data_IF_669105754301
#
_entry.id   IF_669105754301
#
_cell.length_a   1.000
_cell.length_b   1.000
_cell.length_c   1.000
_cell.angle_alpha   90.00
_cell.angle_beta   90.00
_cell.angle_gamma   90.00
#
_symmetry.space_group_name_H-M   'P 1'
#
loop_
_entity.id
_entity.type
_entity.pdbx_description
1 polymer ?
#
# COMPACT_ATOMS: atom_id res chain seq x y z
N UNK A 1 19.25 29.99 -56.54
CA UNK A 1 19.41 31.28 -55.51
C UNK A 1 19.37 32.54 -55.95
N UNK A 2 19.82 32.85 -57.02
CA UNK A 2 20.25 34.44 -57.81
C UNK A 2 18.54 34.86 -58.27
N UNK A 3 17.70 33.93 -58.47
CA UNK A 3 15.99 34.58 -58.94
C UNK A 3 15.57 34.58 -57.29
N UNK A 4 15.88 34.26 -56.32
CA UNK A 4 15.46 34.34 -55.02
C UNK A 4 15.75 35.78 -54.19
N UNK A 5 17.30 35.90 -54.58
CA UNK A 5 17.72 37.01 -54.42
C UNK A 5 17.07 38.35 -55.03
N UNK A 6 17.18 38.28 -56.64
CA UNK A 6 16.26 39.10 -57.78
C UNK A 6 15.25 39.51 -56.67
N UNK A 7 14.57 38.47 -57.05
CA UNK A 7 12.90 38.65 -56.58
C UNK A 7 12.37 39.63 -54.75
N UNK A 8 13.70 38.89 -54.04
CA UNK A 8 13.74 39.50 -52.77
C UNK A 8 14.12 41.26 -52.91
N UNK A 9 15.36 41.86 -53.81
CA UNK A 9 15.48 42.95 -53.62
C UNK A 9 14.73 43.77 -54.13
N UNK A 10 14.19 43.15 -55.87
CA UNK A 10 12.86 44.15 -56.26
C UNK A 10 11.85 44.54 -55.69
N UNK A 11 11.65 44.47 -54.66
CA UNK A 11 10.41 44.68 -53.60
C UNK A 11 10.66 44.28 -52.29
N UNK A 12 11.41 45.10 -51.84
CA UNK A 12 11.51 44.58 -50.45
C UNK A 12 10.91 44.48 -49.55
N UNK A 13 10.34 45.41 -49.46
CA UNK A 13 9.00 45.19 -48.18
C UNK A 13 8.10 44.80 -48.60
N UNK A 14 7.55 44.64 -49.88
CA UNK A 14 6.16 43.68 -49.39
C UNK A 14 6.84 42.19 -49.56
N UNK A 15 8.46 42.10 -50.18
CA UNK A 15 8.35 40.49 -49.64
C UNK A 15 9.02 40.22 -48.46
N UNK A 16 9.69 41.05 -47.72
CA UNK A 16 9.78 40.45 -46.26
C UNK A 16 8.64 40.53 -45.48
N UNK A 17 7.58 41.25 -45.80
CA UNK A 17 6.46 41.31 -45.28
C UNK A 17 5.71 39.82 -45.73
N UNK A 18 5.90 39.64 -46.91
CA UNK A 18 5.39 38.56 -47.80
C UNK A 18 6.25 37.21 -46.69
N UNK A 19 7.85 37.26 -46.33
CA UNK A 19 8.18 35.91 -45.81
C UNK A 19 7.75 36.04 -44.14
N UNK A 20 7.45 37.31 -43.68
CA UNK A 20 6.89 37.16 -42.56
C UNK A 20 5.97 36.47 -42.11
N UNK A 21 4.80 36.51 -42.75
CA UNK A 21 3.38 36.39 -42.87
C UNK A 21 3.40 34.51 -42.93
N UNK A 22 4.03 34.22 -43.75
CA UNK A 22 4.47 32.82 -43.85
C UNK A 22 5.33 32.17 -42.74
N UNK A 23 6.07 32.79 -42.31
CA UNK A 23 6.84 32.37 -40.99
C UNK A 23 5.93 32.07 -39.73
N UNK A 24 4.84 33.12 -39.83
CA UNK A 24 3.70 33.51 -38.82
C UNK A 24 2.55 32.66 -38.77
N UNK A 25 2.28 32.26 -39.76
CA UNK A 25 1.03 31.35 -40.19
C UNK A 25 1.60 29.51 -40.12
N UNK A 26 2.80 29.87 -40.30
CA UNK A 26 3.83 28.50 -40.46
C UNK A 26 3.70 28.12 -38.69
N UNK A 27 4.49 28.81 -37.74
CA UNK A 27 4.44 29.32 -36.22
C UNK A 27 2.86 29.22 -35.66
N UNK A 28 1.99 29.71 -36.16
CA UNK A 28 0.71 29.52 -35.48
C UNK A 28 -0.11 27.96 -35.76
N UNK A 29 0.17 27.50 -37.12
CA UNK A 29 -0.14 26.11 -37.05
C UNK A 29 0.68 25.54 -36.39
N UNK A 30 1.15 25.56 -36.00
CA UNK A 30 2.36 24.40 -35.14
C UNK A 30 1.91 24.67 -33.43
N UNK A 31 1.82 26.12 -33.43
CA UNK A 31 0.70 26.28 -31.76
C UNK A 31 -0.68 25.47 -31.71
N UNK A 32 -1.28 25.52 -32.67
CA UNK A 32 -2.65 25.11 -32.97
C UNK A 32 -2.29 23.48 -32.60
N UNK A 33 -1.59 22.86 -33.42
CA UNK A 33 -1.35 20.99 -33.60
C UNK A 33 -0.58 21.07 -32.01
N UNK A 34 0.24 21.63 -31.82
CA UNK A 34 0.75 21.69 -30.48
C UNK A 34 -0.08 21.16 -29.04
N UNK A 35 -1.47 22.62 -29.22
CA UNK A 35 -2.35 22.47 -28.17
C UNK A 35 -3.37 21.90 -28.42
N UNK A 36 -3.91 21.21 -29.82
CA UNK A 36 -4.76 19.72 -30.44
C UNK A 36 -4.36 18.67 -30.03
N UNK A 37 -2.57 18.10 -30.17
CA UNK A 37 -1.87 17.21 -29.64
C UNK A 37 -1.89 16.71 -27.94
N UNK A 38 -1.60 18.36 -26.73
CA UNK A 38 -1.88 18.02 -25.80
C UNK A 38 -3.22 17.72 -25.09
N UNK A 39 -4.14 18.85 -26.06
CA UNK A 39 -5.81 18.34 -25.49
C UNK A 39 -5.96 17.02 -25.64
N UNK A 40 -5.93 16.03 -26.74
CA UNK A 40 -6.17 14.59 -26.93
C UNK A 40 -5.30 13.69 -26.17
N UNK A 41 -3.96 14.26 -26.01
CA UNK A 41 -3.39 13.21 -25.04
C UNK A 41 -3.56 13.61 -23.10
N UNK A 42 -4.07 14.55 -23.12
CA UNK A 42 -4.90 14.46 -21.85
C UNK A 42 -5.86 14.00 -21.67
N UNK A 43 -6.79 13.95 -22.71
CA UNK A 43 -7.99 13.39 -22.55
C UNK A 43 -8.08 12.38 -22.72
N UNK A 44 -6.62 11.11 -23.49
CA UNK A 44 -6.48 10.06 -23.59
C UNK A 44 -6.15 9.26 -22.00
N UNK A 45 -5.09 10.22 -21.25
CA UNK A 45 -4.67 9.82 -20.01
C UNK A 45 -5.84 9.75 -19.14
N UNK A 46 -6.80 10.61 -19.09
CA UNK A 46 -7.96 10.69 -18.55
C UNK A 46 -8.99 9.28 -18.71
N UNK A 47 -9.21 9.34 -19.90
CA UNK A 47 -10.53 7.64 -19.78
C UNK A 47 -9.57 6.64 -19.81
N UNK A 48 -8.19 6.21 -20.02
CA UNK A 48 -7.30 5.06 -19.90
C UNK A 48 -6.84 5.03 -18.86
N UNK A 49 -5.87 5.95 -17.73
CA UNK A 49 -5.65 6.07 -16.64
C UNK A 49 -6.35 6.77 -15.00
N UNK A 50 -6.51 7.20 -15.55
CA UNK A 50 -7.61 8.29 -14.02
C UNK A 50 -9.07 7.98 -14.37
N UNK A 51 -9.72 7.04 -15.07
CA UNK A 51 -10.98 6.79 -14.26
C UNK A 51 -10.83 5.25 -14.03
N UNK A 52 -10.43 4.60 -14.60
CA UNK A 52 -10.20 3.38 -14.68
C UNK A 52 -9.45 2.84 -12.90
N UNK A 53 -8.41 3.60 -12.72
CA UNK A 53 -8.04 3.83 -11.51
C UNK A 53 -8.93 4.53 -10.22
N UNK A 54 -9.65 5.20 -10.49
CA UNK A 54 -10.81 6.04 -9.70
C UNK A 54 -11.57 4.83 -9.78
N UNK A 55 -12.14 3.86 -10.61
CA UNK A 55 -13.25 2.64 -10.35
C UNK A 55 -12.78 1.64 -9.40
N UNK A 56 -11.32 1.19 -9.90
CA UNK A 56 -10.73 0.46 -8.87
C UNK A 56 -10.45 0.71 -7.54
N UNK A 57 -10.48 2.03 -7.34
CA UNK A 57 -10.27 2.78 -5.49
C UNK A 57 -11.57 2.88 -4.89
N UNK A 58 -12.74 2.38 -5.96
CA UNK A 58 -14.12 2.13 -5.14
C UNK A 58 -14.23 0.85 -4.43
N UNK A 59 -13.94 0.03 -5.42
CA UNK A 59 -13.61 -1.18 -4.71
C UNK A 59 -13.17 -1.68 -3.29
N UNK A 60 -13.29 -2.77 -2.68
CA UNK A 60 -11.98 -2.95 -1.56
C UNK A 60 -10.41 -3.36 -1.69
N UNK A 61 -9.60 -3.08 -0.93
CA UNK A 61 -8.53 -3.47 -1.12
C UNK A 61 -8.12 -4.89 -1.48
N UNK A 62 -7.26 -4.93 -2.43
CA UNK A 62 -6.83 -6.79 -2.43
C UNK A 62 -5.89 -6.36 -3.53
N UNK A 63 -5.10 -7.28 -3.49
CA UNK A 63 -3.79 -7.78 -3.72
C UNK A 63 -4.30 -8.17 -5.97
N UNK A 64 -5.35 -8.92 -6.30
CA UNK A 64 -5.75 -8.20 -7.57
C UNK A 64 -5.93 -7.00 -7.91
N UNK A 65 -6.68 -6.02 -6.82
CA UNK A 65 -6.92 -4.71 -7.41
C UNK A 65 -5.56 -3.80 -7.38
N UNK A 66 -4.55 -4.67 -6.87
CA UNK A 66 -3.48 -3.72 -7.10
C UNK A 66 -2.75 -3.78 -8.06
N UNK A 67 -3.04 -5.26 -9.02
CA UNK A 67 -1.88 -5.57 -10.18
C UNK A 67 -2.80 -5.08 -11.11
N UNK A 68 -4.38 -4.78 -11.27
CA UNK A 68 -4.69 -3.79 -12.07
C UNK A 68 -4.27 -2.31 -12.02
N UNK A 69 -4.39 -1.87 -10.98
CA UNK A 69 -4.02 -0.44 -10.62
C UNK A 69 -2.25 -0.67 -11.32
N UNK A 70 -1.46 -1.28 -10.46
CA UNK A 70 -0.12 -1.39 -11.35
C UNK A 70 -0.29 -1.57 -13.07
N UNK A 71 -0.95 -2.83 -13.55
CA UNK A 71 -0.81 -2.23 -15.09
C UNK A 71 -1.23 -1.16 -15.42
N UNK A 72 -2.49 -0.84 -15.06
CA UNK A 72 -3.08 0.45 -16.18
C UNK A 72 -1.69 1.83 -15.40
N UNK A 73 -1.05 1.74 -14.36
CA UNK A 73 0.16 2.59 -14.39
C UNK A 73 1.38 2.30 -14.96
N UNK A 74 1.53 1.37 -16.14
CA UNK A 74 2.04 0.56 -17.19
C UNK A 74 1.98 1.83 -18.51
N UNK A 75 0.70 1.67 -18.81
CA UNK A 75 0.11 2.63 -19.79
C UNK A 75 0.76 3.16 -20.31
N UNK A 76 1.08 3.47 -21.93
CA UNK A 76 1.93 4.54 -22.53
C UNK A 76 1.27 5.95 -22.65
N UNK A 77 -0.36 6.17 -21.82
CA UNK A 77 -0.70 7.32 -21.80
C UNK A 77 -0.10 8.34 -20.54
N UNK A 78 0.47 7.14 -19.28
CA UNK A 78 1.00 7.97 -18.42
C UNK A 78 2.08 8.75 -18.54
N UNK A 79 2.77 8.69 -19.44
CA UNK A 79 3.62 10.18 -20.07
C UNK A 79 3.28 11.44 -20.15
N UNK A 80 1.81 11.50 -19.98
CA UNK A 80 1.94 12.90 -20.11
C UNK A 80 0.83 13.15 -18.50
N UNK A 81 1.24 12.48 -17.35
CA UNK A 81 1.25 13.31 -16.19
C UNK A 81 2.34 14.58 -16.19
N UNK A 82 1.69 15.37 -15.95
CA UNK A 82 3.25 16.51 -14.99
C UNK A 82 3.26 15.85 -13.75
N UNK A 83 4.53 15.98 -13.64
CA UNK A 83 5.78 15.47 -12.31
C UNK A 83 5.06 15.37 -11.21
N UNK A 84 4.44 16.41 -10.49
CA UNK A 84 3.42 16.73 -9.57
C UNK A 84 1.96 15.82 -9.25
N UNK A 85 1.76 15.49 -10.88
CA UNK A 85 0.37 14.80 -10.91
C UNK A 85 1.33 13.22 -10.77
N UNK A 86 2.35 12.56 -11.12
CA UNK A 86 2.85 11.51 -11.58
C UNK A 86 3.24 11.41 -10.05
N UNK A 87 4.11 12.01 -9.51
CA UNK A 87 4.15 11.59 -7.77
C UNK A 87 3.43 11.03 -7.30
N UNK A 88 2.18 11.62 -7.11
CA UNK A 88 0.56 11.19 -6.41
C UNK A 88 -0.01 9.64 -7.01
N UNK A 89 0.28 9.61 -8.32
CA UNK A 89 -0.03 8.34 -8.66
C UNK A 89 0.91 7.16 -8.18
N UNK A 90 2.54 7.59 -7.93
CA UNK A 90 3.49 6.83 -7.45
C UNK A 90 3.09 6.31 -5.72
N UNK A 91 2.87 7.27 -4.74
CA UNK A 91 2.41 7.28 -3.12
C UNK A 91 1.20 6.36 -3.51
N UNK A 92 0.11 6.68 -4.11
CA UNK A 92 -1.02 5.42 -4.31
C UNK A 92 -0.40 4.44 -4.17
N UNK A 93 -0.02 4.21 -5.57
CA UNK A 93 0.81 2.70 -5.65
C UNK A 93 1.50 2.11 -4.59
N UNK A 94 2.19 2.69 -3.89
CA UNK A 94 3.19 2.61 -2.71
C UNK A 94 2.08 1.91 -1.86
N UNK A 95 0.93 3.01 -0.94
CA UNK A 95 0.13 2.65 0.03
C UNK A 95 -0.69 1.78 -0.43
N UNK A 96 -0.95 1.79 -1.77
CA UNK A 96 -1.86 0.31 -1.95
C UNK A 96 -1.56 -0.50 -2.38
N UNK A 97 0.29 -1.33 -2.14
CA UNK A 97 0.94 -2.34 -2.53
C UNK A 97 0.60 -2.55 -0.86
N UNK A 98 0.86 -2.02 0.51
CA UNK A 98 1.11 -1.89 1.64
C UNK A 98 -0.37 -2.68 2.03
N UNK A 99 -1.42 -2.06 1.47
CA UNK A 99 -2.48 -2.26 2.42
C UNK A 99 -3.57 -3.71 1.26
N UNK A 100 -2.72 -3.92 -0.15
CA UNK A 100 -3.09 -5.13 -0.74
C UNK A 100 -3.12 -6.26 0.20
N UNK A 101 -2.23 -6.69 1.15
CA UNK A 101 -1.51 -7.88 1.33
C UNK A 101 -2.20 -8.20 2.82
N UNK A 102 -3.32 -6.90 3.29
CA UNK A 102 -3.86 -7.13 4.66
C UNK A 102 -4.75 -8.43 4.83
N UNK A 103 -4.87 -8.81 6.08
CA UNK A 103 -5.58 -10.10 6.29
C UNK A 103 -5.87 -9.38 7.58
N UNK A 104 -7.31 -9.57 8.10
CA UNK A 104 -7.88 -9.11 9.45
C UNK A 104 -7.57 -10.42 10.65
N UNK A 105 -7.57 -11.26 9.96
CA UNK A 105 -7.40 -12.81 11.25
C UNK A 105 -5.79 -13.44 11.53
N UNK A 106 -5.24 -12.55 10.18
CA UNK A 106 -3.73 -12.50 10.76
C UNK A 106 -3.45 -11.64 11.57
N UNK A 107 -3.63 -10.30 11.46
CA UNK A 107 -3.33 -9.28 12.29
C UNK A 107 -3.97 -9.38 13.78
N UNK A 108 -5.21 -10.03 13.95
CA UNK A 108 -5.50 -10.36 15.11
C UNK A 108 -4.93 -11.81 15.83
N UNK A 109 -4.50 -12.40 15.19
CA UNK A 109 -3.45 -13.70 15.51
C UNK A 109 -2.01 -13.27 16.27
N UNK A 110 -1.47 -12.57 15.21
CA UNK A 110 -0.17 -11.86 15.69
C UNK A 110 -0.36 -10.56 16.45
N UNK A 111 -1.55 -9.89 16.84
CA UNK A 111 -2.04 -9.71 18.17
C UNK A 111 -1.94 -10.23 19.57
N UNK A 112 -2.58 -11.21 18.99
CA UNK A 112 -2.82 -12.56 20.41
C UNK A 112 -1.23 -13.13 20.33
N UNK A 113 -0.38 -13.30 19.79
CA UNK A 113 1.01 -13.63 19.64
C UNK A 113 1.78 -12.42 20.65
N UNK A 114 1.67 -11.28 20.51
CA UNK A 114 2.13 -10.68 21.35
C UNK A 114 1.79 -10.19 22.44
N UNK A 115 0.29 -10.66 22.90
CA UNK A 115 -0.43 -10.59 23.99
C UNK A 115 0.61 -11.54 24.61
N UNK A 116 0.45 -12.87 24.46
CA UNK A 116 0.94 -14.44 24.59
C UNK A 116 2.64 -13.98 25.19
N UNK A 117 3.28 -13.43 24.52
CA UNK A 117 4.48 -12.58 24.99
C UNK A 117 4.99 -12.26 26.49
N UNK A 118 3.82 -10.55 26.20
CA UNK A 118 3.34 -9.98 27.32
C UNK A 118 3.20 -10.84 28.91
N UNK A 119 2.02 -11.81 28.63
CA UNK A 119 2.31 -12.58 29.84
C UNK A 119 3.25 -13.21 30.31
N UNK A 120 4.27 -13.93 29.33
CA UNK A 120 4.97 -14.63 29.77
C UNK A 120 6.19 -13.81 30.60
N UNK A 121 6.01 -12.65 29.76
CA UNK A 121 7.57 -11.42 30.38
C UNK A 121 6.73 -10.66 31.83
N UNK A 122 5.68 -10.49 31.86
CA UNK A 122 4.72 -10.59 33.17
C UNK A 122 5.00 -11.18 34.30
N UNK A 123 5.32 -12.82 33.80
CA UNK A 123 5.32 -13.33 35.01
C UNK A 123 6.56 -14.09 35.34
N UNK A 124 7.73 -12.96 34.63
CA UNK A 124 9.25 -13.66 34.55
C UNK A 124 9.73 -14.37 33.83
N UNK A 125 9.18 -15.03 33.10
CA UNK A 125 9.04 -15.90 31.80
C UNK A 125 10.16 -15.58 30.64
N UNK A 126 11.53 -16.23 30.45
CA UNK A 126 12.31 -15.41 29.56
C UNK A 126 11.29 -16.26 28.05
N UNK A 127 10.78 -14.62 27.10
CA UNK A 127 10.09 -15.64 25.95
C UNK A 127 10.61 -16.42 24.51
N UNK A 128 12.58 -16.15 25.27
CA UNK A 128 13.57 -17.11 23.86
C UNK A 128 14.52 -17.40 24.56
N UNK A 129 13.94 -18.48 25.34
CA UNK A 129 14.32 -19.60 26.40
C UNK A 129 15.68 -20.92 25.92
N UNK A 130 15.59 -20.55 24.32
CA UNK A 130 16.81 -21.97 23.75
C UNK A 130 17.89 -21.14 23.27
N UNK A 131 18.62 -21.36 23.58
CA UNK A 131 20.30 -21.00 23.25
C UNK A 131 20.28 -21.17 21.71
N UNK A 132 21.28 -20.60 20.93
CA UNK A 132 22.14 -20.90 20.00
C UNK A 132 23.20 -20.57 20.22
N UNK A 133 23.89 -22.08 20.12
CA UNK A 133 25.56 -22.69 20.03
C UNK A 133 25.82 -22.46 18.92
N UNK A 134 27.57 -21.86 19.09
CA UNK A 134 28.67 -21.84 17.86
C UNK A 134 29.65 -21.76 18.60
N UNK A 135 30.30 -23.11 17.95
CA UNK A 135 31.50 -23.87 18.83
C UNK A 135 31.87 -24.44 20.26
N UNK A 136 30.79 -24.23 20.81
CA UNK A 136 30.37 -24.82 21.97
C UNK A 136 30.01 -23.85 23.01
N UNK A 137 29.81 -22.35 22.54
CA UNK A 137 29.60 -21.11 23.52
C UNK A 137 28.15 -20.73 23.39
N UNK A 138 27.39 -20.83 24.28
CA UNK A 138 26.19 -19.56 23.53
C UNK A 138 26.32 -18.32 23.09
N UNK A 139 26.22 -18.09 21.85
CA UNK A 139 26.35 -16.89 21.34
C UNK A 139 25.00 -16.20 21.09
N UNK A 140 23.64 -16.53 21.49
CA UNK A 140 22.54 -15.48 21.41
C UNK A 140 21.19 -17.03 22.05
N UNK A 141 20.14 -16.17 21.97
CA UNK A 141 18.91 -17.23 22.39
C UNK A 141 18.08 -16.63 21.66
N UNK A 142 16.86 -18.06 21.22
CA UNK A 142 16.14 -17.71 20.41
C UNK A 142 14.58 -18.17 20.81
N UNK A 143 13.14 -18.09 20.53
CA UNK A 143 12.16 -18.61 20.72
C UNK A 143 11.94 -20.02 20.29
N UNK A 144 10.86 -21.08 21.59
CA UNK A 144 11.09 -22.68 21.59
C UNK A 144 11.24 -22.86 19.82
N UNK A 145 11.32 -24.13 19.76
CA UNK A 145 11.39 -25.11 18.27
C UNK A 145 9.62 -25.04 18.10
N UNK A 146 9.37 -24.82 16.87
CA UNK A 146 7.51 -25.12 16.81
C UNK A 146 6.67 -23.45 17.23
N UNK A 147 7.26 -22.66 17.47
CA UNK A 147 6.32 -21.78 18.44
C UNK A 147 6.26 -20.97 17.23
N UNK A 148 6.30 -20.81 16.13
CA UNK A 148 6.08 -20.08 14.90
C UNK A 148 4.78 -20.68 14.56
N UNK A 149 4.53 -21.77 14.34
CA UNK A 149 3.01 -22.43 14.39
C UNK A 149 2.06 -21.79 15.63
N UNK A 150 2.07 -21.26 16.22
CA UNK A 150 1.37 -20.41 17.57
C UNK A 150 0.28 -19.59 16.69
N UNK A 151 1.47 -18.89 15.98
CA UNK A 151 0.28 -17.42 15.00
C UNK A 151 -0.98 -18.49 14.12
N UNK A 152 -0.30 -19.32 13.76
CA UNK A 152 -1.23 -20.11 12.70
C UNK A 152 -2.30 -20.91 13.54
N UNK A 153 -2.01 -21.31 14.59
CA UNK A 153 -3.22 -21.91 15.87
C UNK A 153 -4.27 -21.04 15.77
N UNK A 154 -3.68 -20.03 15.98
CA UNK A 154 -4.40 -18.69 16.95
C UNK A 154 -5.07 -18.13 15.29
N UNK A 155 -4.82 -18.07 14.58
CA UNK A 155 -5.69 -17.85 13.18
C UNK A 155 -6.21 -19.02 13.22
N UNK A 156 -6.25 -20.08 13.09
CA UNK A 156 -7.46 -21.27 12.71
C UNK A 156 -8.07 -21.07 13.75
N UNK A 157 -8.24 -20.70 14.95
CA UNK A 157 -8.93 -20.67 16.43
C UNK A 157 -9.73 -19.82 15.95
N UNK A 158 -9.53 -18.32 15.61
CA UNK A 158 -10.19 -16.93 14.49
C UNK A 158 -11.08 -17.29 13.82
N UNK A 159 -11.00 -18.33 12.77
CA UNK A 159 -11.60 -19.22 11.68
C UNK A 159 -12.68 -19.85 12.32
N UNK A 160 -12.74 -20.50 13.05
CA UNK A 160 -13.54 -21.47 14.21
C UNK A 160 -14.66 -20.86 14.79
N UNK A 161 -14.09 -19.71 15.83
CA UNK A 161 -14.66 -19.12 16.62
C UNK A 161 -14.81 -17.73 16.85
N UNK A 162 -15.98 -17.20 16.34
CA UNK A 162 -15.67 -15.73 16.09
C UNK A 162 -15.77 -14.61 17.08
N UNK A 163 -14.88 -13.40 17.24
CA UNK A 163 -14.72 -13.31 18.73
C UNK A 163 -15.69 -12.04 19.22
N UNK A 164 -16.42 -11.81 17.90
CA UNK A 164 -17.67 -11.05 18.11
C UNK A 164 -19.21 -11.45 18.43
N UNK A 165 -18.76 -12.37 17.93
CA UNK A 165 -20.49 -13.48 17.87
C UNK A 165 -20.22 -14.67 19.08
N UNK A 166 -19.36 -15.32 19.16
CA UNK A 166 -18.83 -16.26 20.23
C UNK A 166 -17.48 -15.96 20.93
N UNK A 167 -17.88 -15.11 22.18
CA UNK A 167 -16.40 -14.56 22.78
C UNK A 167 -16.33 -15.32 23.64
N UNK A 168 -16.89 -16.37 24.41
CA UNK A 168 -16.38 -17.09 25.44
C UNK A 168 -16.15 -18.28 24.73
N UNK A 169 -16.52 -18.99 23.88
CA UNK A 169 -16.11 -20.17 23.31
C UNK A 169 -14.58 -19.68 22.85
N UNK A 170 -14.35 -18.78 21.67
CA UNK A 170 -13.35 -18.26 20.89
C UNK A 170 -12.23 -17.99 22.33
N UNK A 171 -12.39 -16.93 23.51
CA UNK A 171 -11.34 -17.27 24.20
C UNK A 171 -11.14 -18.16 25.02
N UNK A 172 -11.74 -18.93 25.52
CA UNK A 172 -11.50 -20.74 25.86
C UNK A 172 -10.76 -21.28 25.04
N UNK A 173 -10.76 -21.51 24.06
CA UNK A 173 -9.98 -21.75 22.83
C UNK A 173 -8.73 -21.06 22.59
N UNK A 174 -8.55 -20.07 23.02
CA UNK A 174 -6.95 -19.43 22.85
C UNK A 174 -6.32 -19.52 24.35
N UNK A 175 -6.84 -19.83 25.34
CA UNK A 175 -6.45 -19.63 26.27
C UNK A 175 -5.85 -21.45 26.42
N UNK A 176 -7.00 -21.97 26.09
CA UNK A 176 -6.34 -24.09 25.75
C UNK A 176 -5.09 -23.73 25.04
N UNK A 177 -5.37 -23.26 23.67
CA UNK A 177 -4.24 -22.87 23.30
C UNK A 177 -2.67 -22.46 23.52
N UNK A 178 -2.32 -21.02 24.29
CA UNK A 178 -2.00 -21.20 25.50
C UNK A 178 -1.05 -22.15 26.47
N UNK A 179 -2.01 -22.26 27.31
CA UNK A 179 -1.55 -23.56 27.81
C UNK A 179 -0.89 -24.49 27.60
N UNK A 180 -1.38 -24.76 25.99
CA UNK A 180 -0.52 -26.21 25.64
C UNK A 180 0.92 -25.21 25.43
N UNK A 181 1.20 -24.58 24.70
CA UNK A 181 2.56 -23.99 24.43
C UNK A 181 3.02 -23.81 25.76
N UNK A 182 2.52 -23.05 26.58
CA UNK A 182 3.23 -22.91 27.93
C UNK A 182 3.52 -24.43 28.37
N UNK A 183 2.95 -25.17 28.74
CA UNK A 183 3.37 -26.46 29.30
C UNK A 183 4.28 -27.12 28.29
N UNK A 184 4.27 -26.85 26.94
CA UNK A 184 5.75 -27.48 25.92
C UNK A 184 6.94 -27.11 25.91
N UNK A 185 6.63 -25.91 26.44
CA UNK A 185 7.75 -24.40 26.13
C UNK A 185 8.80 -24.11 27.23
N UNK A 186 7.96 -23.35 28.28
CA UNK A 186 7.89 -22.60 29.16
C UNK A 186 7.98 -23.25 30.47
N UNK A 187 6.59 -23.59 31.01
CA UNK A 187 5.86 -23.50 32.04
C UNK A 187 4.85 -24.73 32.02
N UNK A 188 4.71 -25.09 33.78
CA UNK A 188 3.49 -25.97 33.81
C UNK A 188 3.24 -24.85 34.73
N UNK A 189 3.97 -23.84 35.42
CA UNK A 189 2.79 -22.75 36.17
C UNK A 189 1.39 -22.07 35.09
N UNK A 190 0.05 -22.65 36.21
CA UNK A 190 -0.77 -21.65 35.49
C UNK A 190 -0.90 -20.06 35.71
N UNK A 191 -0.97 -19.56 34.03
CA UNK A 191 -1.16 -18.01 34.15
C UNK A 191 -2.39 -17.79 33.97
N UNK A 192 -3.12 -17.02 34.16
CA UNK A 192 -3.96 -16.09 33.94
C UNK A 192 -3.83 -15.10 32.84
N UNK A 193 -4.90 -15.35 31.78
CA UNK A 193 -4.74 -14.85 30.64
C UNK A 193 -6.29 -14.01 30.42
N UNK A 194 -6.39 -12.56 29.98
CA UNK A 194 -7.45 -11.75 29.42
C UNK A 194 -7.97 -10.98 30.95
N UNK A 195 -7.32 -11.19 31.85
CA UNK A 195 -7.66 -10.46 32.99
C UNK A 195 -6.93 -9.06 33.14
N UNK A 196 -6.34 -8.85 32.45
CA UNK A 196 -5.24 -7.25 31.89
C UNK A 196 -5.91 -6.50 30.70
N UNK A 197 -6.48 -7.40 29.87
CA UNK A 197 -6.98 -6.69 28.35
C UNK A 197 -8.02 -8.01 28.25
N UNK A 198 -9.30 -7.47 28.36
CA UNK A 198 -10.23 -8.65 27.38
C UNK A 198 -9.26 -8.75 25.97
N UNK A 199 -10.27 -10.14 25.51
CA UNK A 199 -10.22 -10.45 24.07
C UNK A 199 -10.45 -9.40 23.01
N UNK A 200 -11.12 -8.15 22.96
CA UNK A 200 -11.72 -7.27 22.40
C UNK A 200 -10.64 -6.28 22.43
N UNK A 201 -10.14 -6.01 23.39
CA UNK A 201 -9.29 -4.71 23.79
C UNK A 201 -8.15 -5.41 22.91
N UNK A 202 -7.37 -6.83 23.39
CA UNK A 202 -5.98 -7.11 22.55
C UNK A 202 -6.46 -7.52 20.98
N UNK A 203 -7.55 -7.75 20.36
CA UNK A 203 -7.19 -7.73 19.47
C UNK A 203 -7.62 -5.71 18.29
N UNK A 204 -8.21 -5.05 18.96
CA UNK A 204 -8.61 -3.90 18.56
C UNK A 204 -7.80 -2.47 18.87
N UNK A 205 -6.99 -2.52 19.77
CA UNK A 205 -5.75 -1.90 20.30
C UNK A 205 -4.33 -2.28 20.59
N UNK A 206 -3.94 -3.39 19.80
CA UNK A 206 -2.51 -3.65 20.15
C UNK A 206 -1.13 -2.77 19.18
N UNK A 207 -0.56 -2.65 19.61
CA UNK A 207 0.96 -1.85 18.80
C UNK A 207 0.81 -2.58 17.35
N UNK A 208 0.17 -3.86 16.87
CA UNK A 208 -0.04 -4.32 15.62
C UNK A 208 -0.64 -3.10 15.02
N UNK A 209 -2.16 -3.54 15.29
CA UNK A 209 -3.34 -3.10 14.78
C UNK A 209 -2.53 -1.50 14.62
N UNK A 210 -2.43 -0.64 16.00
CA UNK A 210 -2.19 0.83 15.25
C UNK A 210 -1.21 0.69 14.61
N UNK A 211 -0.20 -0.33 13.96
CA UNK A 211 0.75 0.08 12.76
C UNK A 211 -0.08 -0.28 11.42
N UNK A 212 -0.91 -1.45 11.47
CA UNK A 212 -2.14 -1.19 10.13
C UNK A 212 -3.26 0.12 10.38
N UNK A 213 -3.38 0.47 11.37
CA UNK A 213 -4.04 2.04 11.44
C UNK A 213 -3.60 3.19 10.33
N UNK A 214 -2.20 3.03 10.91
CA UNK A 214 -1.34 4.06 9.98
C UNK A 214 -1.23 3.92 8.95
N UNK A 215 -1.57 2.21 8.26
CA UNK A 215 -1.28 2.32 6.91
C UNK A 215 -2.68 2.62 6.36
N UNK A 216 -4.01 2.15 6.35
CA UNK A 216 -5.23 2.98 5.90
C UNK A 216 -5.20 4.40 6.06
N UNK A 217 -4.79 4.83 6.62
CA UNK A 217 -4.35 6.93 6.91
C UNK A 217 -3.19 6.87 5.69
N UNK A 218 -2.61 6.10 5.44
CA UNK A 218 -1.36 6.62 4.49
C UNK A 218 -2.37 6.68 3.05
N UNK A 219 -2.98 5.25 2.83
CA UNK A 219 -3.35 4.89 1.10
C UNK A 219 -4.87 5.41 1.16
N UNK A 220 -5.76 5.67 2.02
CA UNK A 220 -6.92 6.95 2.31
C UNK A 220 -6.17 8.50 2.15
N UNK A 221 -5.02 8.79 2.48
CA UNK A 221 -4.61 9.86 2.35
C UNK A 221 -4.19 10.01 0.76
N UNK A 222 -3.64 9.19 -0.02
CA UNK A 222 -3.15 8.96 -1.14
C UNK A 222 -4.72 9.09 -1.93
N UNK A 223 -5.34 8.14 -2.21
CA UNK A 223 -6.78 7.79 -2.56
C UNK A 223 -6.91 9.30 -2.93
N UNK A 224 -7.28 10.02 -1.66
CA UNK A 224 -7.90 11.35 -1.66
C UNK A 224 -7.17 12.26 -2.79
N UNK A 225 -5.75 12.04 -2.19
CA UNK A 225 -4.99 12.90 -3.18
C UNK A 225 -4.83 12.84 -4.76
N UNK A 226 -5.26 11.78 -4.82
CA UNK A 226 -5.04 11.00 -6.15
C UNK A 226 -6.74 11.56 -7.09
N UNK A 227 -7.76 11.30 -6.48
CA UNK A 227 -8.88 11.71 -6.75
C UNK A 227 -9.46 13.32 -7.05
N UNK A 228 -8.65 14.01 -6.23
CA UNK A 228 -8.65 15.37 -5.79
C UNK A 228 -7.82 16.05 -7.23
N UNK A 229 -7.02 15.06 -8.22
CA UNK A 229 -6.30 15.86 -9.42
C UNK A 229 -7.25 16.35 -10.60
N UNK A 230 -6.38 17.72 -10.72
CA UNK A 230 -7.30 18.64 -11.96
C UNK A 230 -7.55 18.00 -12.90
N UNK A 231 -7.19 16.40 -13.34
CA UNK A 231 -7.55 15.69 -14.17
C UNK A 231 -8.51 14.64 -14.08
N UNK A 232 -8.83 14.40 -12.70
CA UNK A 232 -9.78 13.15 -12.55
C UNK A 232 -11.37 13.83 -12.43
N UNK A 233 -11.25 15.75 -12.21
CA UNK A 233 -12.19 16.61 -12.25
C UNK A 233 -12.24 16.69 -14.14
#
# INVERSE_FOLDING_TARGET
MEEFIKWFLENWNANIFTLFTVLLSGIISLIISAAYYRKGNRNNLKMSVIHPIISILNDSYSRNNYKKIEEIAREYSVRYFKKKELKKLNSLLEAYKEISVYNDIQINANSLFSYFEYKLEKEGINTKPFPIEYEGEVVATQYPPDLFYLSKDLEDVLKQYDPDYEPDECEARLISTYESYCKKYYTSKKITYFDDYTLKQVLKQSEVRKKWDKKFDSVNRAKREFMELKIAK
#
